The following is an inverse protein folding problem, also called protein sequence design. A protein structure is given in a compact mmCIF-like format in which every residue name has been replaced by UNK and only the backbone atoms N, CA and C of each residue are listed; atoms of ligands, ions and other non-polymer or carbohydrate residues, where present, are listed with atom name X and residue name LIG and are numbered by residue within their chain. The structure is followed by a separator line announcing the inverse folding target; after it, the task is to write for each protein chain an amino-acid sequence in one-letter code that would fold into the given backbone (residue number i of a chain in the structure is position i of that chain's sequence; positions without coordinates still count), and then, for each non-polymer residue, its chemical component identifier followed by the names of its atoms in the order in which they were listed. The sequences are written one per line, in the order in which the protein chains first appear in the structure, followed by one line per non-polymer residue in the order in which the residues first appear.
data_IF_783179037318
#
_entry.id   IF_783179037318
#
_cell.length_a   1.000
_cell.length_b   1.000
_cell.length_c   1.000
_cell.angle_alpha   90.00
_cell.angle_beta   90.00
_cell.angle_gamma   90.00
#
_symmetry.space_group_name_H-M   'P 1'
#
loop_
_entity.id
_entity.type
_entity.pdbx_description
1 polymer ?
#
# COMPACT_ATOMS: atom_id res chain seq x y z
N UNK A 1 -42.38 -28.90 40.95
CA UNK A 1 -41.85 -28.98 39.68
C UNK A 1 -41.68 -27.51 39.05
N UNK A 2 -42.26 -26.34 39.24
CA UNK A 2 -41.98 -25.31 38.29
C UNK A 2 -40.92 -24.43 38.42
N UNK A 3 -39.86 -24.52 40.14
CA UNK A 3 -38.61 -24.11 40.68
C UNK A 3 -37.33 -24.39 39.04
N UNK A 4 -37.58 -25.60 38.90
CA UNK A 4 -36.39 -26.43 38.12
C UNK A 4 -36.68 -25.77 36.11
N UNK A 5 -37.95 -25.39 35.85
CA UNK A 5 -38.03 -25.10 34.60
C UNK A 5 -37.77 -23.53 34.50
N UNK A 6 -37.79 -22.29 35.58
CA UNK A 6 -37.34 -21.18 35.63
C UNK A 6 -35.73 -21.43 35.35
N UNK A 7 -35.01 -21.94 36.03
CA UNK A 7 -33.88 -21.84 36.23
C UNK A 7 -33.09 -22.45 34.71
N UNK A 8 -33.63 -23.08 33.87
CA UNK A 8 -33.16 -23.86 32.73
C UNK A 8 -33.79 -22.95 31.35
N UNK A 9 -34.51 -22.26 31.33
CA UNK A 9 -35.00 -21.21 30.85
C UNK A 9 -34.04 -19.82 30.79
N UNK A 10 -34.02 -19.70 32.34
CA UNK A 10 -32.88 -18.55 32.49
C UNK A 10 -31.01 -18.81 31.62
N UNK A 11 -31.01 -20.05 31.91
CA UNK A 11 -29.53 -20.11 31.07
C UNK A 11 -29.88 -20.41 29.61
N UNK A 12 -30.96 -20.47 29.18
CA UNK A 12 -31.08 -20.76 27.70
C UNK A 12 -31.11 -18.93 27.36
N UNK A 13 -31.63 -18.06 27.92
CA UNK A 13 -31.33 -16.69 27.34
C UNK A 13 -30.21 -15.92 27.48
N UNK A 14 -29.52 -16.74 28.55
CA UNK A 14 -28.08 -16.52 28.74
C UNK A 14 -27.26 -16.90 27.69
N UNK A 15 -27.33 -17.95 26.71
CA UNK A 15 -26.19 -18.42 25.53
C UNK A 15 -26.94 -17.52 24.05
N UNK A 16 -27.97 -17.19 24.27
CA UNK A 16 -28.63 -16.36 23.37
C UNK A 16 -28.63 -15.25 22.82
N UNK A 17 -27.59 -14.62 23.36
CA UNK A 17 -27.56 -13.49 22.91
C UNK A 17 -26.06 -12.18 22.55
N UNK A 18 -24.93 -13.40 23.04
CA UNK A 18 -23.44 -13.20 22.03
C UNK A 18 -23.78 -13.70 20.87
N UNK A 19 -24.44 -12.46 19.76
CA UNK A 19 -23.83 -12.42 18.88
C UNK A 19 -22.31 -12.02 19.12
N UNK A 20 -21.61 -13.22 18.41
CA UNK A 20 -20.46 -13.31 18.67
C UNK A 20 -20.08 -12.19 17.06
N UNK A 21 -20.20 -11.03 16.87
CA UNK A 21 -19.93 -10.60 15.92
C UNK A 21 -18.45 -10.92 15.55
N UNK A 22 -18.09 -12.33 15.46
CA UNK A 22 -17.08 -12.37 14.54
C UNK A 22 -17.29 -11.27 13.33
N UNK A 23 -16.37 -10.20 13.85
CA UNK A 23 -15.81 -9.48 12.63
C UNK A 23 -14.36 -10.19 11.83
N UNK A 24 -15.34 -10.18 10.53
CA UNK A 24 -13.69 -11.16 10.36
C UNK A 24 -13.03 -10.01 10.11
N UNK A 25 -11.59 -10.51 10.48
CA UNK A 25 -10.58 -9.74 10.78
C UNK A 25 -10.62 -10.20 9.17
N UNK A 26 -10.64 -8.53 8.62
CA UNK A 26 -10.37 -8.68 6.88
C UNK A 26 -8.74 -8.82 6.53
N UNK A 27 -8.78 -10.32 6.71
CA UNK A 27 -7.33 -10.85 6.43
C UNK A 27 -7.55 -10.57 4.75
N UNK A 28 -6.70 -9.34 4.71
CA UNK A 28 -6.68 -8.91 3.23
C UNK A 28 -4.90 -9.70 3.37
N UNK A 29 -4.80 -9.67 1.86
CA UNK A 29 -3.61 -9.92 1.59
C UNK A 29 -2.33 -9.07 1.75
N UNK A 30 -1.37 -8.97 2.48
CA UNK A 30 0.06 -8.28 1.96
C UNK A 30 0.78 -8.92 0.53
N UNK A 31 0.61 -7.75 -0.01
CA UNK A 31 1.08 -7.59 -1.23
C UNK A 31 2.04 -6.83 -1.51
N UNK A 32 2.80 -6.65 -2.49
CA UNK A 32 4.01 -6.06 -3.32
C UNK A 32 5.36 -5.42 -2.36
N UNK A 33 5.87 -6.61 -1.28
CA UNK A 33 6.86 -6.47 -0.62
C UNK A 33 7.81 -5.76 -1.07
N UNK A 34 8.83 -4.88 -0.63
CA UNK A 34 10.31 -4.95 -0.75
C UNK A 34 10.54 -5.01 0.42
N UNK A 35 12.20 -5.07 0.70
CA UNK A 35 13.15 -5.13 1.88
C UNK A 35 14.35 -4.42 1.76
N UNK A 36 14.92 -3.42 2.91
CA UNK A 36 16.01 -3.07 2.47
C UNK A 36 16.55 -3.41 4.25
N UNK A 37 17.60 -3.86 4.87
CA UNK A 37 18.42 -4.32 5.68
C UNK A 37 16.82 -5.22 6.80
N UNK A 38 16.63 -4.60 7.67
CA UNK A 38 15.68 -4.88 8.95
C UNK A 38 14.37 -4.93 8.49
N UNK A 39 13.63 -3.98 7.30
CA UNK A 39 12.69 -3.65 6.97
C UNK A 39 11.93 -3.81 5.85
N UNK A 40 10.84 -4.88 6.16
CA UNK A 40 9.89 -4.75 5.15
C UNK A 40 8.99 -3.69 5.04
N UNK A 41 8.51 -3.38 3.49
CA UNK A 41 7.57 -2.47 3.52
C UNK A 41 6.51 -3.22 2.17
N UNK A 42 5.47 -3.04 2.53
CA UNK A 42 4.38 -3.65 1.89
C UNK A 42 2.97 -3.11 2.20
N UNK A 43 2.16 -3.30 0.99
CA UNK A 43 0.79 -3.37 0.35
C UNK A 43 -0.20 -3.62 1.77
N UNK A 44 -0.90 -3.65 3.18
CA UNK A 44 -1.66 -3.81 3.41
C UNK A 44 -3.23 -3.39 3.41
N UNK A 45 -4.36 -3.53 3.28
CA UNK A 45 -5.51 -2.67 3.42
C UNK A 45 -5.81 -1.60 2.46
N UNK A 46 -4.61 -1.24 0.91
CA UNK A 46 -5.04 -0.18 0.31
C UNK A 46 -3.33 0.83 0.56
N UNK A 47 -3.09 0.60 1.75
CA UNK A 47 -2.19 1.44 2.48
C UNK A 47 -0.64 0.83 2.32
N UNK A 48 -0.04 1.61 2.81
CA UNK A 48 1.83 0.87 2.83
C UNK A 48 1.88 0.97 4.44
N UNK A 49 2.38 -0.41 4.95
CA UNK A 49 2.88 -0.84 6.08
C UNK A 49 4.53 -0.69 6.34
N UNK A 50 4.93 -0.80 7.33
CA UNK A 50 6.17 -1.65 7.43
C UNK A 50 6.85 -2.18 8.63
N UNK A 51 7.17 -3.20 8.30
CA UNK A 51 7.70 -4.30 9.78
C UNK A 51 9.14 -4.61 9.71
N UNK A 52 9.24 -5.24 10.97
CA UNK A 52 10.57 -5.82 10.81
C UNK A 52 10.98 -7.14 10.17
N UNK A 53 12.33 -7.34 9.44
CA UNK A 53 12.03 -8.61 8.59
C UNK A 53 12.32 -9.58 10.38
N UNK A 54 12.42 -9.39 11.37
CA UNK A 54 12.78 -10.11 12.50
C UNK A 54 11.07 -10.52 12.93
N UNK A 55 10.24 -10.14 12.30
CA UNK A 55 8.60 -10.03 13.13
C UNK A 55 8.15 -8.90 14.23
N UNK A 56 7.36 -8.85 14.19
CA UNK A 56 6.59 -7.92 15.66
C UNK A 56 5.52 -6.73 14.81
N UNK A 57 5.17 -5.93 15.91
CA UNK A 57 3.90 -5.10 15.09
C UNK A 57 4.10 -3.92 14.02
N UNK A 58 3.30 -4.26 12.67
CA UNK A 58 3.70 -3.15 11.71
C UNK A 58 3.16 -2.09 11.41
N UNK A 59 3.78 -1.05 11.30
CA UNK A 59 3.65 0.33 11.48
C UNK A 59 2.71 0.74 10.45
N UNK A 60 1.55 1.60 10.33
CA UNK A 60 1.42 2.53 8.90
C UNK A 60 2.02 3.36 7.93
N UNK A 61 2.50 3.42 7.55
CA UNK A 61 2.91 4.71 6.66
C UNK A 61 2.00 5.93 6.16
N UNK A 62 1.13 5.35 5.53
CA UNK A 62 0.19 6.31 4.53
C UNK A 62 -1.12 5.80 4.75
N UNK A 63 -2.13 7.02 4.97
CA UNK A 63 -3.43 6.57 5.15
C UNK A 63 -4.54 7.58 4.59
N UNK A 64 -3.77 8.03 2.82
CA UNK A 64 -4.71 9.11 2.53
C UNK A 64 -5.57 8.40 1.44
N UNK A 65 -6.47 9.31 1.22
CA UNK A 65 -7.90 8.61 0.41
C UNK A 65 -7.37 7.67 -0.88
N UNK A 66 -6.70 6.65 -1.11
CA UNK A 66 -6.29 5.78 -2.46
C UNK A 66 -5.82 4.32 -2.10
N UNK A 67 -4.95 4.11 -3.07
CA UNK A 67 -4.45 2.83 -3.41
C UNK A 67 -2.87 3.16 -3.00
N UNK A 68 -2.28 2.51 -2.17
CA UNK A 68 -0.53 2.71 -2.56
C UNK A 68 0.26 1.43 -2.39
N UNK A 69 0.59 1.22 -3.53
CA UNK A 69 1.15 0.01 -4.52
C UNK A 69 2.96 0.23 -4.78
N UNK A 70 3.25 -1.21 -4.65
CA UNK A 70 4.64 -1.15 -5.17
C UNK A 70 5.91 -0.35 -4.89
N UNK A 71 5.77 -0.36 -3.68
CA UNK A 71 6.74 0.41 -2.78
C UNK A 71 7.75 -0.33 -3.02
N UNK A 72 9.27 0.87 -2.97
CA UNK A 72 10.60 0.48 -3.14
C UNK A 72 11.42 1.08 -2.41
N UNK A 73 12.35 0.35 -1.63
CA UNK A 73 13.16 1.07 -0.78
C UNK A 73 14.28 2.32 -1.62
N UNK A 74 14.47 3.69 -1.14
CA UNK A 74 15.55 3.97 -2.00
C UNK A 74 17.04 2.97 -1.81
N UNK A 75 18.10 3.10 -2.79
CA UNK A 75 19.32 2.65 -1.84
C UNK A 75 19.89 2.72 -0.56
N UNK A 76 19.62 3.74 0.00
CA UNK A 76 20.18 4.23 1.02
C UNK A 76 19.17 4.29 2.28
N UNK A 77 18.07 3.17 1.92
CA UNK A 77 16.93 3.17 3.22
C UNK A 77 16.48 4.10 3.39
N UNK A 78 16.36 5.53 3.17
CA UNK A 78 16.39 6.26 3.92
C UNK A 78 14.40 6.71 3.27
N UNK A 79 14.10 6.88 1.67
CA UNK A 79 13.15 6.75 1.03
C UNK A 79 12.23 5.90 0.38
N UNK A 80 10.99 5.93 0.65
CA UNK A 80 10.28 4.73 -0.09
C UNK A 80 9.62 5.42 -1.22
N UNK A 81 10.22 5.15 -2.78
CA UNK A 81 9.10 5.39 -3.65
C UNK A 81 7.72 4.76 -3.49
N UNK A 82 6.67 4.80 -4.19
CA UNK A 82 5.95 3.71 -4.54
C UNK A 82 4.78 4.30 -5.56
N UNK A 83 3.79 3.60 -6.15
CA UNK A 83 2.61 4.63 -6.79
C UNK A 83 1.30 4.52 -6.54
N UNK A 84 0.66 5.53 -5.96
CA UNK A 84 -0.56 5.81 -5.37
C UNK A 84 -1.66 6.77 -6.16
N UNK A 85 -3.01 6.42 -5.48
CA UNK A 85 -3.99 6.96 -6.44
C UNK A 85 -4.45 8.59 -6.04
N UNK A 86 -4.05 8.92 -4.98
CA UNK A 86 -4.73 10.49 -4.47
C UNK A 86 -5.45 11.04 -5.01
N UNK A 87 -5.11 11.49 -6.13
CA UNK A 87 -5.70 12.46 -7.36
C UNK A 87 -6.40 11.86 -8.12
N UNK A 88 -6.92 10.56 -8.22
CA UNK A 88 -7.96 10.01 -9.37
C UNK A 88 -6.64 8.85 -10.57
N UNK A 89 -5.90 9.46 -10.29
CA UNK A 89 -4.68 8.73 -11.29
C UNK A 89 -3.72 8.38 -10.27
N UNK A 90 -3.16 7.09 -11.12
CA UNK A 90 -2.01 6.45 -10.22
C UNK A 90 -0.13 7.46 -10.99
N UNK A 91 0.03 7.83 -10.01
CA UNK A 91 1.32 8.98 -9.89
C UNK A 91 2.57 7.85 -9.31
N UNK A 92 3.79 8.38 -9.08
CA UNK A 92 4.98 7.70 -8.21
C UNK A 92 5.02 8.77 -7.27
N UNK A 93 4.85 8.17 -6.42
CA UNK A 93 5.47 9.43 -4.97
C UNK A 93 6.51 9.04 -3.88
N UNK A 94 6.76 9.75 -3.45
CA UNK A 94 8.14 9.02 -2.47
C UNK A 94 7.68 9.69 -1.26
N UNK A 95 8.19 8.92 0.26
CA UNK A 95 8.05 9.03 1.20
C UNK A 95 8.84 8.73 1.88
N UNK A 96 9.28 8.83 3.54
CA UNK A 96 10.37 8.93 4.40
C UNK A 96 10.39 7.78 5.02
N UNK A 97 11.18 6.78 5.37
CA UNK A 97 11.01 5.26 5.69
C UNK A 97 10.33 5.91 7.16
N UNK A 98 10.83 6.83 8.05
CA UNK A 98 10.02 7.15 9.10
C UNK A 98 8.66 7.49 9.19
N UNK A 99 8.30 7.59 8.08
CA UNK A 99 6.32 8.36 8.23
C UNK A 99 6.77 9.92 7.56
N UNK A 100 5.63 10.55 7.41
CA UNK A 100 5.76 11.81 6.79
C UNK A 100 4.65 12.12 5.59
N UNK A 101 4.84 13.03 5.25
CA UNK A 101 3.90 13.73 3.78
C UNK A 101 4.02 13.47 2.71
N UNK A 102 3.07 12.13 1.98
CA UNK A 102 3.80 11.85 0.58
C UNK A 102 4.30 13.02 -0.17
N UNK A 103 5.45 13.16 -0.83
CA UNK A 103 5.47 14.06 -2.49
C UNK A 103 5.38 13.52 -3.62
N UNK A 104 4.65 13.41 -4.32
CA UNK A 104 4.11 13.40 -5.74
C UNK A 104 5.24 13.78 -6.86
N UNK A 105 5.61 13.11 -7.60
CA UNK A 105 6.56 13.25 -8.37
C UNK A 105 5.95 13.11 -9.97
N UNK A 106 5.00 12.62 -10.40
CA UNK A 106 4.62 12.47 -11.73
C UNK A 106 3.47 13.18 -11.77
N UNK A 107 2.82 14.04 -13.06
CA UNK A 107 1.55 14.24 -13.13
C UNK A 107 1.06 14.40 -14.54
N UNK A 108 1.36 13.22 -14.99
CA UNK A 108 0.79 12.38 -16.33
C UNK A 108 -0.70 11.86 -16.15
N UNK A 109 -1.54 12.30 -17.39
CA UNK A 109 -3.05 11.74 -17.71
C UNK A 109 -2.82 10.27 -17.48
N UNK A 110 -2.03 9.00 -17.37
CA UNK A 110 -1.79 7.86 -17.43
C UNK A 110 -1.16 7.58 -16.78
N UNK A 111 -1.46 5.95 -16.10
CA UNK A 111 -0.92 5.55 -14.52
C UNK A 111 0.89 5.25 -14.81
N UNK A 112 1.20 5.58 -13.66
CA UNK A 112 2.59 5.12 -13.47
C UNK A 112 3.00 4.59 -12.48
N UNK A 113 3.61 3.55 -12.94
CA UNK A 113 3.59 2.52 -11.90
C UNK A 113 5.47 2.08 -11.19
N UNK A 114 5.48 2.73 -10.47
CA UNK A 114 7.23 2.65 -9.96
C UNK A 114 7.65 1.08 -9.96
N UNK A 115 9.02 0.52 -10.47
CA UNK A 115 9.43 -0.67 -10.60
C UNK A 115 10.51 -0.58 -9.70
N UNK A 116 11.51 0.30 -9.61
CA UNK A 116 12.74 0.27 -8.62
C UNK A 116 13.68 1.74 -8.79
N UNK A 117 14.30 1.68 -8.17
CA UNK A 117 15.35 3.07 -8.10
C UNK A 117 16.24 2.70 -8.95
N UNK A 118 17.20 3.73 -9.59
CA UNK A 118 18.45 3.31 -9.64
C UNK A 118 19.42 3.54 -8.89
N UNK A 119 20.66 2.78 -9.01
CA UNK A 119 21.47 2.21 -8.26
C UNK A 119 22.16 3.33 -7.75
N UNK A 120 22.26 4.26 -8.16
CA UNK A 120 22.65 5.57 -7.64
C UNK A 120 21.63 6.33 -6.63
N UNK A 121 20.83 6.04 -6.60
CA UNK A 121 19.15 6.58 -5.63
C UNK A 121 18.71 8.04 -6.15
N UNK A 122 19.26 8.31 -7.29
CA UNK A 122 19.09 9.56 -7.90
C UNK A 122 18.15 9.76 -8.61
N UNK A 123 17.23 8.39 -9.28
CA UNK A 123 15.94 8.54 -9.97
C UNK A 123 15.10 7.22 -9.88
N UNK A 124 13.83 7.70 -9.89
CA UNK A 124 13.20 6.36 -9.74
C UNK A 124 12.72 5.66 -10.96
N UNK A 125 12.97 4.33 -11.52
CA UNK A 125 12.10 3.75 -12.37
C UNK A 125 10.84 3.78 -12.61
N UNK A 126 10.31 3.83 -13.58
CA UNK A 126 8.74 3.48 -13.62
C UNK A 126 8.22 3.00 -14.97
N UNK A 127 7.42 2.49 -15.03
CA UNK A 127 6.57 2.24 -16.17
C UNK A 127 5.06 2.79 -16.48
N UNK A 128 4.62 3.08 -17.96
CA UNK A 128 3.56 4.33 -17.85
C UNK A 128 3.12 4.33 -19.53
N UNK A 129 1.81 4.06 -19.84
CA UNK A 129 1.77 4.71 -21.21
C UNK A 129 1.46 5.62 -21.72
N UNK A 130 2.33 6.43 -21.43
CA UNK A 130 2.11 8.06 -21.87
C UNK A 130 2.88 8.29 -22.97
N UNK A 131 3.36 7.75 -23.73
CA UNK A 131 3.72 7.71 -25.14
C UNK A 131 3.67 6.91 -26.03
N UNK A 132 2.31 6.19 -25.44
CA UNK A 132 1.24 4.99 -26.14
C UNK A 132 0.65 6.09 -28.00
N UNK A 133 1.39 6.24 -28.69
CA UNK A 133 1.02 6.77 -30.01
C UNK A 133 -0.02 6.51 -30.88
N UNK A 134 -1.21 5.29 -30.24
CA UNK A 134 -1.94 4.60 -30.81
C UNK A 134 -3.28 4.40 -30.36
N UNK A 135 -4.39 5.43 -31.25
CA UNK A 135 -5.59 4.88 -31.62
C UNK A 135 -5.32 4.27 -32.89
N UNK A 136 -5.74 3.07 -33.90
CA UNK A 136 -5.79 2.17 -33.13
C UNK A 136 -5.08 1.06 -32.91
N UNK A 137 -3.54 1.36 -32.18
CA UNK A 137 -2.26 -0.03 -31.54
C UNK A 137 -2.33 -0.31 -30.68
N UNK A 138 -1.56 -0.78 -30.31
CA UNK A 138 -1.30 -1.74 -28.89
C UNK A 138 -1.21 -0.55 -27.88
N UNK A 139 -1.74 -0.39 -26.70
CA UNK A 139 -1.19 0.36 -25.70
C UNK A 139 0.28 -0.33 -24.96
N UNK A 140 1.82 0.12 -25.58
CA UNK A 140 3.05 -0.06 -25.32
C UNK A 140 3.59 0.74 -23.75
N UNK A 141 3.50 0.24 -22.94
CA UNK A 141 4.34 0.21 -21.60
C UNK A 141 5.69 0.58 -21.88
N UNK A 142 6.14 1.52 -21.81
CA UNK A 142 7.51 1.71 -21.86
C UNK A 142 8.22 2.36 -20.30
N UNK A 143 9.53 2.18 -20.17
CA UNK A 143 10.32 2.59 -19.07
C UNK A 143 11.13 3.93 -19.28
N UNK A 144 10.57 4.33 -17.93
CA UNK A 144 10.75 6.46 -17.75
C UNK A 144 11.35 6.20 -16.81
N UNK A 145 12.52 7.50 -16.20
CA UNK A 145 13.11 7.76 -15.35
C UNK A 145 12.41 8.71 -14.29
N UNK A 146 11.98 9.46 -13.73
CA UNK A 146 12.25 10.63 -13.05
C UNK A 146 12.94 11.08 -11.39
N UNK A 147 13.24 11.83 -11.79
CA UNK A 147 14.52 12.52 -10.31
C UNK A 147 13.95 11.96 -9.14
N UNK A 148 14.78 12.09 -7.93
CA UNK A 148 14.05 11.57 -6.89
C UNK A 148 13.34 12.80 -6.43
N UNK A 149 13.88 14.06 -6.92
CA UNK A 149 13.08 15.28 -6.34
C UNK A 149 11.86 15.96 -7.38
N UNK A 150 11.77 15.18 -7.96
CA UNK A 150 10.44 15.26 -9.51
C UNK A 150 10.94 16.33 -10.68
N UNK A 151 10.10 16.75 -11.25
CA UNK A 151 10.66 17.39 -12.63
C UNK A 151 10.24 16.96 -13.77
N UNK A 152 10.38 17.41 -14.71
CA UNK A 152 9.79 16.89 -16.41
C UNK A 152 10.64 15.76 -16.40
N UNK A 153 10.08 14.56 -16.89
CA UNK A 153 10.97 13.49 -17.18
C UNK A 153 11.44 13.41 -19.13
#
# INVERSE_FOLDING_TARGET
MGRRIVLVLALLVFFASVPLLARSEESRLMRFPDIYGDKIVFTYAGDLWVVSSNGGTAERLTSDAGIELFAKFSPDGKTIAFSASYDGNMDVYTIPVKGGVPKRLTYHPYGDMVLDWTPSGDKILFRSTRDSETNPGPRIRKLYTIDRNGGYP
#
